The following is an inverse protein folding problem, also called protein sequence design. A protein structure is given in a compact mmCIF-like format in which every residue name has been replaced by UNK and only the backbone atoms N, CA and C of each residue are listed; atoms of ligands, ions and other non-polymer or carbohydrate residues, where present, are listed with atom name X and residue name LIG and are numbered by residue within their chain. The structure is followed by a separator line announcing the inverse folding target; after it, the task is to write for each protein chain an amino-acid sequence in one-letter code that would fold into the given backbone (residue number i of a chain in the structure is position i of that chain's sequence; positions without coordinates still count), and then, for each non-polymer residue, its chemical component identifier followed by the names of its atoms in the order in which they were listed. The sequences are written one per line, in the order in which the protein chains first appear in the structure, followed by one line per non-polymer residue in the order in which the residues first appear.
data_IF_907278638936
#
_entry.id   IF_907278638936
#
_cell.length_a   1.000
_cell.length_b   1.000
_cell.length_c   1.000
_cell.angle_alpha   90.00
_cell.angle_beta   90.00
_cell.angle_gamma   90.00
#
_symmetry.space_group_name_H-M   'P 1'
#
loop_
_entity.id
_entity.type
_entity.pdbx_description
1 polymer ?
#
# COMPACT_ATOMS: atom_id res chain seq x y z
N UNK A 1 23.62 -4.46 -4.40
CA UNK A 1 22.39 -3.16 -5.34
C UNK A 1 21.49 -4.08 -5.96
N UNK A 2 20.36 -3.65 -5.98
CA UNK A 2 19.14 -4.48 -6.16
C UNK A 2 19.12 -3.75 -7.78
N UNK A 3 18.61 -4.95 -8.56
CA UNK A 3 17.66 -4.81 -10.10
C UNK A 3 17.25 -4.45 -10.05
N UNK A 4 16.73 -3.41 -11.65
CA UNK A 4 15.54 -3.15 -11.63
C UNK A 4 14.21 -3.27 -11.03
N UNK A 5 13.26 -5.16 -11.64
CA UNK A 5 13.26 -5.56 -10.97
C UNK A 5 12.68 -5.60 -9.18
N UNK A 6 13.83 -5.88 -8.75
CA UNK A 6 13.90 -6.02 -7.24
C UNK A 6 13.97 -4.77 -6.76
N UNK A 7 13.93 -3.66 -7.55
CA UNK A 7 14.04 -2.08 -6.70
C UNK A 7 12.48 -1.69 -6.97
N UNK A 8 11.39 -2.02 -8.08
CA UNK A 8 10.28 -1.56 -7.93
C UNK A 8 9.73 -2.78 -7.21
N UNK A 9 9.63 -3.80 -6.55
CA UNK A 9 9.27 -4.54 -5.88
C UNK A 9 9.41 -4.17 -4.72
N UNK A 10 10.53 -3.59 -4.15
CA UNK A 10 10.88 -2.44 -3.11
C UNK A 10 10.26 -1.90 -2.74
N UNK A 11 9.62 -0.93 -3.78
CA UNK A 11 9.42 0.10 -4.10
C UNK A 11 7.50 -0.03 -3.33
N UNK A 12 6.77 -1.32 -3.89
CA UNK A 12 5.58 -1.50 -3.66
C UNK A 12 5.13 -1.98 -2.40
N UNK A 13 6.60 -3.03 -1.87
CA UNK A 13 6.97 -3.47 -0.35
C UNK A 13 6.65 -2.14 0.47
N UNK A 14 7.13 -1.16 0.54
CA UNK A 14 7.61 0.19 0.98
C UNK A 14 5.91 0.47 1.91
N UNK A 15 5.64 0.71 -0.06
CA UNK A 15 4.50 1.88 0.63
C UNK A 15 2.80 0.65 0.84
N UNK A 16 2.60 -0.67 1.07
CA UNK A 16 1.81 -1.79 1.32
C UNK A 16 1.85 -2.01 3.05
N UNK A 17 3.68 -2.19 3.35
CA UNK A 17 3.72 -3.23 4.56
C UNK A 17 5.24 -2.21 5.06
N UNK A 18 5.45 -1.87 4.35
CA UNK A 18 6.91 -1.17 4.87
C UNK A 18 8.30 -1.73 4.41
N UNK A 19 9.48 -1.45 5.02
CA UNK A 19 10.87 -1.95 4.84
C UNK A 19 11.72 -2.21 5.80
N UNK A 20 12.20 -3.61 5.62
CA UNK A 20 13.18 -3.03 7.05
C UNK A 20 14.42 -2.33 6.51
N UNK A 21 15.15 -1.70 7.75
CA UNK A 21 16.24 -0.77 7.16
C UNK A 21 17.33 -1.13 6.24
N UNK A 22 17.99 -2.32 5.97
CA UNK A 22 18.53 -2.61 4.95
C UNK A 22 18.20 -2.72 3.59
N UNK A 23 17.03 -2.81 3.50
CA UNK A 23 16.39 -2.99 2.32
C UNK A 23 15.84 -1.64 2.05
N UNK A 24 15.49 -0.45 3.02
CA UNK A 24 15.41 0.86 2.48
C UNK A 24 16.70 1.23 2.56
N UNK A 25 17.66 1.06 2.50
CA UNK A 25 19.11 1.31 2.43
C UNK A 25 19.69 0.58 1.31
N UNK A 26 19.30 -0.05 0.27
CA UNK A 26 19.64 -0.66 -0.76
C UNK A 26 18.68 -0.16 -1.62
N UNK A 27 17.28 0.09 -1.48
CA UNK A 27 16.67 0.65 -2.23
C UNK A 27 16.70 2.06 -2.74
N UNK A 28 17.22 2.93 -1.61
CA UNK A 28 18.15 4.32 -1.78
C UNK A 28 18.88 4.33 -2.35
N UNK A 29 20.27 3.61 -2.40
CA UNK A 29 21.23 3.53 -3.38
C UNK A 29 20.93 3.13 -5.12
N UNK A 30 19.86 2.09 -5.03
CA UNK A 30 19.39 1.93 -6.76
C UNK A 30 18.56 3.18 -7.03
N UNK A 31 18.13 3.85 -6.36
CA UNK A 31 17.06 4.88 -6.98
C UNK A 31 18.04 6.12 -6.55
N UNK A 32 19.08 6.51 -6.17
CA UNK A 32 20.07 7.40 -6.54
C UNK A 32 20.63 7.29 -8.01
N UNK A 33 21.03 6.09 -8.35
CA UNK A 33 21.38 5.63 -9.76
C UNK A 33 20.61 5.59 -10.67
N UNK A 34 19.47 5.08 -10.75
CA UNK A 34 18.59 4.69 -11.68
C UNK A 34 17.43 5.52 -11.66
N UNK A 35 17.45 6.97 -12.67
CA UNK A 35 16.31 7.34 -13.14
C UNK A 35 15.26 6.83 -13.14
N UNK A 36 15.20 5.58 -14.42
CA UNK A 36 13.40 5.22 -14.21
C UNK A 36 13.10 5.17 -12.76
N UNK A 37 13.53 3.66 -12.36
CA UNK A 37 13.12 3.28 -10.75
C UNK A 37 12.66 4.46 -9.84
N UNK A 38 13.61 5.96 -9.95
CA UNK A 38 13.15 6.92 -9.69
C UNK A 38 11.64 7.56 -10.28
N UNK A 39 11.59 7.14 -10.99
CA UNK A 39 10.48 7.69 -11.84
C UNK A 39 9.60 7.33 -11.43
N UNK A 40 9.39 5.78 -11.78
CA UNK A 40 8.23 5.03 -11.46
C UNK A 40 8.08 4.74 -9.77
N UNK A 41 8.84 5.37 -9.20
CA UNK A 41 8.62 5.33 -7.82
C UNK A 41 7.49 6.62 -7.14
N UNK A 42 8.02 7.70 -8.05
CA UNK A 42 6.82 8.80 -7.51
C UNK A 42 5.76 8.50 -8.62
N UNK A 43 5.48 7.71 -9.73
CA UNK A 43 4.24 7.56 -10.76
C UNK A 43 3.25 6.56 -9.55
N UNK A 44 4.24 5.16 -8.77
CA UNK A 44 3.32 4.47 -7.65
C UNK A 44 2.93 5.41 -6.82
N UNK A 45 3.45 5.97 -6.39
CA UNK A 45 2.95 6.85 -5.15
C UNK A 45 1.86 7.76 -5.33
N UNK A 46 1.50 8.46 -6.56
CA UNK A 46 0.44 8.91 -7.65
C UNK A 46 -0.37 8.19 -7.88
N UNK A 47 -0.23 6.68 -8.15
CA UNK A 47 -1.85 6.20 -8.43
C UNK A 47 -2.12 6.09 -7.12
N UNK A 48 -1.65 5.58 -6.32
CA UNK A 48 -2.08 5.45 -4.76
C UNK A 48 -2.59 5.96 -3.94
N UNK A 49 -2.30 7.48 -4.41
CA UNK A 49 -3.05 8.92 -3.89
C UNK A 49 -4.22 8.99 -4.85
N UNK A 50 -4.17 8.43 -6.04
CA UNK A 50 -5.09 8.74 -6.62
C UNK A 50 -6.47 8.11 -6.16
N UNK A 51 -6.17 6.60 -6.39
CA UNK A 51 -6.81 5.59 -5.65
C UNK A 51 -7.38 5.95 -4.63
N UNK A 52 -6.81 6.34 -3.51
CA UNK A 52 -7.18 6.60 -2.13
C UNK A 52 -8.21 8.04 -1.96
N UNK A 53 -7.92 9.18 -2.99
CA UNK A 53 -8.86 10.22 -2.73
C UNK A 53 -10.15 9.88 -3.89
N UNK A 54 -10.04 8.74 -4.50
CA UNK A 54 -11.42 7.52 -5.12
C UNK A 54 -12.48 7.53 -3.88
N UNK A 55 -11.95 6.40 -3.47
CA UNK A 55 -12.41 5.64 -2.64
C UNK A 55 -12.70 6.34 -1.19
N UNK A 56 -12.25 7.68 -0.91
CA UNK A 56 -12.93 8.36 0.33
C UNK A 56 -13.88 9.13 -0.36
N UNK A 57 -14.25 9.25 -1.54
CA UNK A 57 -15.36 10.17 -2.07
C UNK A 57 -16.93 9.43 -1.86
N UNK A 58 -16.95 7.92 -1.62
CA UNK A 58 -18.06 7.23 -0.91
C UNK A 58 -18.48 6.66 0.13
N UNK A 59 -18.71 7.95 1.09
CA UNK A 59 -18.94 7.71 2.62
C UNK A 59 -20.29 7.85 2.13
N UNK A 60 -20.81 8.07 1.23
CA UNK A 60 -22.44 7.48 1.26
C UNK A 60 -22.70 5.89 0.78
N UNK A 61 -21.92 5.24 2.01
CA UNK A 61 -22.70 4.08 2.25
C UNK A 61 -23.82 3.71 2.91
N UNK A 62 -24.73 3.50 2.18
CA UNK A 62 -25.68 3.24 3.30
C UNK A 62 -25.13 1.77 4.47
N UNK A 63 -25.28 2.23 5.80
CA UNK A 63 -25.00 1.56 6.76
C UNK A 63 -26.30 0.00 6.65
N UNK A 64 -25.63 -1.01 5.88
CA UNK A 64 -26.35 -2.19 5.36
C UNK A 64 -26.54 -2.98 7.38
N UNK A 65 -27.45 -2.71 7.70
CA UNK A 65 -27.20 -3.82 9.24
C UNK A 65 -27.91 -4.88 9.35
N UNK A 66 -26.19 -5.67 9.36
CA UNK A 66 -26.35 -7.32 9.73
C UNK A 66 -26.90 -7.40 10.78
N UNK A 67 -27.95 -7.96 11.01
CA UNK A 67 -28.27 -7.94 12.61
C UNK A 67 -28.18 -9.28 12.92
N UNK A 68 -28.27 -10.42 12.11
CA UNK A 68 -27.90 -11.94 12.05
C UNK A 68 -26.56 -11.97 12.45
N UNK A 69 -25.08 -11.17 11.91
CA UNK A 69 -24.09 -11.74 11.88
C UNK A 69 -23.62 -10.84 13.23
N UNK A 70 -24.03 -10.05 13.66
CA UNK A 70 -23.65 -9.40 14.82
C UNK A 70 -24.26 -9.94 16.30
N UNK A 71 -25.19 -10.86 16.27
CA UNK A 71 -25.63 -11.87 16.98
C UNK A 71 -25.21 -13.12 17.29
N UNK A 72 -24.17 -13.40 15.73
CA UNK A 72 -23.42 -14.36 16.05
C UNK A 72 -22.26 -14.50 16.29
N UNK A 73 -21.41 -13.27 16.32
CA UNK A 73 -20.37 -12.80 16.90
C UNK A 73 -20.57 -12.99 18.53
N UNK A 74 -21.41 -12.25 18.65
CA UNK A 74 -21.70 -11.92 20.37
C UNK A 74 -22.13 -13.30 20.72
N UNK A 75 -22.50 -14.94 20.34
CA UNK A 75 -23.18 -15.67 20.63
C UNK A 75 -21.71 -16.77 20.73
N UNK A 76 -20.67 -16.36 20.27
CA UNK A 76 -19.20 -17.20 20.24
C UNK A 76 -18.10 -16.43 21.07
N UNK A 77 -18.75 -15.17 21.98
CA UNK A 77 -17.73 -14.57 22.69
C UNK A 77 -18.47 -14.86 24.63
N UNK A 78 -19.39 -15.39 24.61
CA UNK A 78 -19.91 -15.38 25.58
C UNK A 78 -20.07 -17.10 25.84
#
# INVERSE_FOLDING_TARGET
MYSCKKATEMVEKKNVVGLSFSENFKLKLHLSICKACKSYQKQSVFIDAFIENKTKQEDNITEIENNELKTSIISKLV
#
